data_IF_739263425103
#
_entry.id   IF_739263425103
#
_cell.length_a   1.000
_cell.length_b   1.000
_cell.length_c   1.000
_cell.angle_alpha   90.00
_cell.angle_beta   90.00
_cell.angle_gamma   90.00
#
_symmetry.space_group_name_H-M   'P 1'
#
loop_
_entity.id
_entity.type
_entity.pdbx_description
1 polymer ?
#
# COMPACT_ATOMS: atom_id res chain seq x y z
N UNK A 1 20.16 16.27 -4.34
CA UNK A 1 18.72 16.64 -4.58
C UNK A 1 18.70 18.21 -5.34
N UNK A 2 17.83 17.84 -6.59
CA UNK A 2 18.03 18.44 -7.25
C UNK A 2 17.78 20.01 -7.15
N UNK A 3 18.58 21.12 -8.23
CA UNK A 3 17.75 22.35 -7.77
C UNK A 3 16.28 22.49 -8.61
N UNK A 4 15.89 21.68 -9.25
CA UNK A 4 15.04 21.94 -10.31
C UNK A 4 13.61 21.24 -9.51
N UNK A 5 14.39 20.31 -8.27
CA UNK A 5 13.16 19.01 -7.97
C UNK A 5 12.69 19.96 -6.25
N UNK A 6 11.86 20.37 -5.98
CA UNK A 6 11.69 21.18 -4.62
C UNK A 6 11.48 20.12 -3.62
N UNK A 7 11.73 20.56 -2.43
CA UNK A 7 11.26 19.58 -1.12
C UNK A 7 9.88 19.41 -1.22
N UNK A 8 9.03 20.17 -1.28
CA UNK A 8 7.84 19.96 -1.64
C UNK A 8 7.24 19.39 -2.47
N UNK A 9 7.50 19.79 -3.64
CA UNK A 9 7.28 19.08 -4.62
C UNK A 9 7.37 17.38 -4.80
N UNK A 10 8.49 16.81 -3.89
CA UNK A 10 8.87 15.62 -3.77
C UNK A 10 8.49 14.85 -1.99
N UNK A 11 7.79 15.97 -1.65
CA UNK A 11 6.94 15.67 -0.08
C UNK A 11 5.89 15.31 -0.77
N UNK A 12 4.97 16.09 -2.16
CA UNK A 12 4.01 16.07 -2.56
C UNK A 12 3.44 14.81 -3.00
N UNK A 13 4.52 14.73 -4.06
CA UNK A 13 4.45 13.30 -4.86
C UNK A 13 4.35 11.79 -3.47
N UNK A 14 4.77 11.77 -2.69
CA UNK A 14 5.45 10.52 -1.46
C UNK A 14 4.52 10.53 -0.77
N UNK A 15 4.17 11.51 -0.02
CA UNK A 15 2.54 11.44 1.01
C UNK A 15 1.45 12.10 0.68
N UNK A 16 1.11 12.70 -0.32
CA UNK A 16 0.21 13.16 -0.28
C UNK A 16 -0.98 12.40 -1.02
N UNK A 17 -0.28 11.33 -1.89
CA UNK A 17 -1.01 10.29 -2.65
C UNK A 17 -1.82 9.69 -1.49
N UNK A 18 -1.10 9.04 -0.32
CA UNK A 18 -1.72 8.23 0.95
C UNK A 18 -2.63 8.81 1.69
N UNK A 19 -2.84 10.41 1.76
CA UNK A 19 -3.75 11.51 2.41
C UNK A 19 -5.07 11.24 1.70
N UNK A 20 -4.92 11.73 0.03
CA UNK A 20 -5.72 11.91 -0.55
C UNK A 20 -6.82 10.65 -0.47
N UNK A 21 -5.73 9.36 -0.48
CA UNK A 21 -6.84 7.93 -0.86
C UNK A 21 -7.11 7.76 0.76
N UNK A 22 -6.96 8.17 1.59
CA UNK A 22 -7.59 7.82 3.08
C UNK A 22 -9.10 8.76 3.06
N UNK A 23 -8.65 10.40 2.73
CA UNK A 23 -9.86 11.00 2.43
C UNK A 23 -10.51 10.71 1.97
N UNK A 24 -10.34 10.05 0.72
CA UNK A 24 -11.57 9.30 -0.45
C UNK A 24 -12.01 8.04 0.50
N UNK A 25 -11.50 7.36 0.87
CA UNK A 25 -12.46 6.36 1.86
C UNK A 25 -12.93 7.07 3.05
N UNK A 26 -12.93 8.22 3.44
CA UNK A 26 -13.70 8.80 4.80
C UNK A 26 -14.94 10.09 3.92
N UNK A 27 -14.84 9.99 2.53
CA UNK A 27 -15.52 11.39 2.32
C UNK A 27 -16.49 9.94 1.01
N UNK A 28 -16.33 9.26 0.34
CA UNK A 28 -16.71 8.26 -0.43
C UNK A 28 -17.64 7.37 -0.11
N UNK A 29 -18.62 7.38 -0.59
CA UNK A 29 -19.55 6.35 -0.30
C UNK A 29 -19.83 4.84 -1.31
N UNK A 30 -18.43 5.15 -1.35
CA UNK A 30 -18.42 3.50 -2.67
C UNK A 30 -18.12 2.79 -1.73
N UNK A 31 -19.27 1.51 -2.64
CA UNK A 31 -18.73 0.00 -1.94
C UNK A 31 -17.83 -0.37 -2.54
N UNK A 32 -16.68 -1.25 -1.63
CA UNK A 32 -15.36 -1.57 -2.24
C UNK A 32 -15.57 -2.64 -3.08
N UNK A 33 -14.95 -2.71 -4.08
CA UNK A 33 -14.87 -3.43 -5.06
C UNK A 33 -14.37 -4.94 -5.21
N UNK A 34 -14.59 -6.33 -5.29
CA UNK A 34 -14.37 -7.66 -4.87
C UNK A 34 -12.43 -7.59 -4.92
N UNK A 35 -12.41 -8.15 -3.24
CA UNK A 35 -10.76 -7.80 -3.13
C UNK A 35 -9.86 -8.72 -3.99
N UNK A 36 -10.68 -9.59 -4.36
CA UNK A 36 -9.53 -10.87 -4.88
C UNK A 36 -8.33 -10.23 -5.80
N UNK A 37 -8.73 -9.67 -6.88
CA UNK A 37 -8.05 -8.99 -7.82
C UNK A 37 -6.86 -8.00 -7.63
N UNK A 38 -7.44 -6.81 -6.51
CA UNK A 38 -6.21 -5.71 -5.92
C UNK A 38 -5.44 -6.27 -5.47
N UNK A 39 -5.27 -7.71 -4.33
CA UNK A 39 -4.41 -8.00 -3.95
C UNK A 39 -3.52 -8.78 -4.79
N UNK A 40 -4.20 -9.77 -5.62
CA UNK A 40 -3.21 -10.36 -6.80
C UNK A 40 -2.30 -9.12 -7.49
N UNK A 41 -2.54 -8.20 -8.21
CA UNK A 41 -2.20 -6.99 -8.49
C UNK A 41 -1.01 -6.64 -7.33
N UNK A 42 -1.13 -6.01 -6.33
CA UNK A 42 -0.48 -5.86 -5.40
C UNK A 42 0.68 -6.95 -5.41
N UNK A 43 0.74 -8.30 -5.12
CA UNK A 43 1.03 -9.47 -5.15
C UNK A 43 2.25 -9.44 -6.20
N UNK A 44 1.92 -9.30 -7.43
CA UNK A 44 2.77 -9.81 -8.71
C UNK A 44 3.92 -8.72 -8.43
N UNK A 45 3.48 -7.43 -8.19
CA UNK A 45 4.42 -5.91 -8.66
C UNK A 45 5.07 -5.87 -7.71
N UNK A 46 4.72 -6.67 -6.03
CA UNK A 46 5.84 -6.87 -5.18
C UNK A 46 6.98 -7.94 -5.44
N UNK A 47 6.65 -8.99 -5.95
CA UNK A 47 7.27 -9.73 -6.65
C UNK A 47 8.11 -9.89 -7.35
N UNK A 48 7.59 -9.28 -8.28
CA UNK A 48 8.62 -8.66 -9.77
C UNK A 48 9.46 -7.40 -8.88
N UNK A 49 9.24 -6.87 -8.18
CA UNK A 49 10.23 -5.75 -7.87
C UNK A 49 11.04 -6.43 -6.69
N UNK A 50 10.78 -7.63 -6.07
CA UNK A 50 11.73 -8.17 -5.03
C UNK A 50 12.47 -9.44 -5.87
N UNK A 51 12.32 -10.15 -6.74
CA UNK A 51 12.56 -10.83 -8.56
C UNK A 51 14.00 -9.51 -8.96
N UNK A 52 13.55 -8.66 -9.36
CA UNK A 52 14.49 -7.47 -9.88
C UNK A 52 15.76 -7.31 -9.03
N UNK A 53 15.47 -7.06 -7.87
CA UNK A 53 16.06 -6.70 -6.64
C UNK A 53 17.39 -8.04 -6.42
N UNK A 54 16.71 -9.05 -6.20
CA UNK A 54 17.63 -10.43 -5.63
C UNK A 54 18.45 -10.37 -7.48
N UNK A 55 18.17 -9.66 -8.57
CA UNK A 55 18.89 -9.96 -10.02
C UNK A 55 19.89 -9.02 -10.35
N UNK A 56 19.62 -7.89 -9.68
CA UNK A 56 20.67 -6.83 -9.05
C UNK A 56 22.29 -6.91 -8.83
N UNK A 57 21.60 -8.00 -7.33
CA UNK A 57 22.68 -8.37 -6.33
C UNK A 57 23.32 -9.51 -7.41
N UNK A 58 22.76 -10.83 -8.13
CA UNK A 58 23.61 -11.33 -8.21
C UNK A 58 24.39 -10.98 -9.53
N UNK A 59 23.81 -9.93 -10.30
CA UNK A 59 24.71 -10.05 -11.80
C UNK A 59 25.59 -8.61 -11.52
N UNK A 60 24.97 -7.99 -10.85
CA UNK A 60 25.60 -6.26 -10.45
C UNK A 60 26.51 -6.37 -9.29
N UNK A 61 26.29 -7.40 -8.33
CA UNK A 61 26.92 -7.43 -7.17
C UNK A 61 26.28 -6.03 -6.11
N UNK A 62 25.71 -5.33 -6.39
CA UNK A 62 25.07 -4.36 -5.93
C UNK A 62 23.59 -4.26 -5.67
N UNK A 63 23.63 -3.65 -4.31
CA UNK A 63 22.14 -3.53 -3.73
C UNK A 63 21.34 -2.60 -3.97
N UNK A 64 20.01 -2.17 -4.60
CA UNK A 64 19.05 -1.32 -4.74
C UNK A 64 19.60 -0.19 -3.59
N UNK A 65 19.64 -0.81 -2.45
CA UNK A 65 19.63 -0.37 -1.13
C UNK A 65 21.37 -0.51 -0.38
N UNK A 66 21.75 0.61 0.03
CA UNK A 66 23.00 0.61 0.36
C UNK A 66 23.31 -0.07 1.66
N UNK A 67 21.98 -0.27 2.29
CA UNK A 67 21.81 -0.85 3.90
C UNK A 67 21.78 -2.64 4.03
N UNK A 68 21.33 -2.98 2.60
CA UNK A 68 21.19 -4.08 2.64
C UNK A 68 22.62 -4.62 2.24
N UNK A 69 23.35 -4.35 1.68
CA UNK A 69 24.83 -4.51 1.61
C UNK A 69 25.74 -5.27 3.18
N UNK A 70 24.88 -4.77 4.03
CA UNK A 70 25.13 -5.11 5.09
C UNK A 70 24.76 -6.12 6.21
N UNK A 71 23.63 -6.38 5.12
CA UNK A 71 22.65 -7.48 5.85
C UNK A 71 23.06 -8.52 5.78
N UNK A 72 23.26 -9.79 6.41
CA UNK A 72 23.16 -10.85 6.06
C UNK A 72 21.87 -11.62 5.18
N UNK A 73 22.19 -12.77 4.66
CA UNK A 73 21.43 -12.99 3.24
C UNK A 73 19.90 -13.48 3.81
N UNK A 74 20.18 -14.54 5.31
CA UNK A 74 19.00 -14.30 6.27
C UNK A 74 17.84 -13.29 6.64
N UNK A 75 18.66 -12.11 6.96
CA UNK A 75 18.25 -10.92 7.21
C UNK A 75 17.46 -10.49 5.89
N UNK A 76 17.95 -10.39 5.12
CA UNK A 76 17.59 -9.79 3.78
C UNK A 76 16.08 -10.41 3.27
N UNK A 77 15.91 -12.20 3.17
CA UNK A 77 14.98 -12.80 3.26
C UNK A 77 13.91 -12.55 4.48
N UNK A 78 14.36 -12.04 5.67
CA UNK A 78 13.02 -11.81 6.79
C UNK A 78 12.78 -10.42 7.01
N UNK A 79 13.69 -9.42 5.90
CA UNK A 79 12.77 -8.08 5.22
C UNK A 79 11.89 -8.41 4.24
N UNK A 80 12.14 -9.17 3.52
CA UNK A 80 11.10 -9.08 2.40
C UNK A 80 10.17 -9.65 3.13
N UNK A 81 9.86 -10.99 3.58
CA UNK A 81 8.46 -11.50 4.47
C UNK A 81 7.95 -10.28 5.84
N UNK A 82 8.89 -9.77 6.40
CA UNK A 82 8.08 -8.71 6.78
C UNK A 82 7.50 -7.60 6.49
N UNK A 83 8.36 -6.85 5.41
CA UNK A 83 7.60 -6.02 4.56
C UNK A 83 6.52 -6.26 3.73
N UNK A 84 6.42 -7.28 2.89
CA UNK A 84 5.14 -8.34 2.55
C UNK A 84 3.89 -8.45 3.26
N UNK A 85 4.59 -8.73 4.91
CA UNK A 85 3.29 -8.70 5.86
C UNK A 85 2.82 -7.30 6.32
N UNK A 86 3.56 -6.83 6.63
CA UNK A 86 2.98 -5.30 6.84
C UNK A 86 2.17 -4.90 5.60
N UNK A 87 2.49 -4.88 4.34
CA UNK A 87 1.79 -4.16 3.50
C UNK A 87 0.47 -4.98 3.33
N UNK A 88 0.70 -5.85 3.34
CA UNK A 88 -0.78 -7.23 3.67
C UNK A 88 -1.85 -6.68 4.65
N UNK A 89 -1.27 -6.40 5.76
CA UNK A 89 -1.91 -6.02 7.13
C UNK A 89 -2.19 -4.82 6.58
N UNK A 90 -1.58 -3.72 5.88
CA UNK A 90 -2.56 -2.37 6.09
C UNK A 90 -3.39 -2.16 4.72
N UNK A 91 -3.11 -3.46 3.75
CA UNK A 91 -4.31 -3.79 3.38
C UNK A 91 -5.70 -4.60 3.69
N UNK A 92 -5.39 -5.24 4.34
CA UNK A 92 -6.68 -5.67 5.07
C UNK A 92 -6.93 -4.85 6.01
N UNK A 93 -6.22 -4.07 6.51
CA UNK A 93 -6.92 -3.08 7.95
C UNK A 93 -8.01 -1.75 6.94
N UNK A 94 -7.04 -1.09 5.47
CA UNK A 94 -8.13 -0.30 4.51
C UNK A 94 -9.19 -0.94 4.24
N UNK A 95 -9.29 -2.22 3.73
CA UNK A 95 -10.50 -2.89 3.79
C UNK A 95 -11.41 -3.47 4.73
N UNK A 96 -11.03 -3.53 5.62
CA UNK A 96 -12.01 -3.54 7.12
C UNK A 96 -12.88 -2.50 7.46
N UNK A 97 -12.35 -1.48 7.56
CA UNK A 97 -12.53 0.35 7.31
C UNK A 97 -13.04 0.89 6.69
N UNK A 98 -12.90 0.07 5.29
CA UNK A 98 -13.98 0.30 3.98
C UNK A 98 -15.16 -0.19 4.06
N UNK A 99 -15.26 -1.56 4.67
CA UNK A 99 -16.60 -1.93 4.52
C UNK A 99 -17.35 -1.90 6.00
N UNK A 100 -16.59 -1.41 6.84
CA UNK A 100 -17.68 -0.70 8.42
C UNK A 100 -17.81 0.18 8.32
N UNK A 101 -17.24 1.79 7.44
CA UNK A 101 -18.00 2.51 6.91
C UNK A 101 -19.13 2.44 6.01
N UNK A 102 -18.92 1.29 4.73
CA UNK A 102 -19.94 1.45 4.41
C UNK A 102 -21.64 0.75 4.79
N UNK A 103 -20.95 -0.13 5.60
CA UNK A 103 -22.64 -0.79 6.47
C UNK A 103 -23.01 0.22 7.33
N UNK A 104 -22.18 0.81 7.77
CA UNK A 104 -22.88 2.28 8.67
C UNK A 104 -23.61 3.35 7.77
N UNK A 105 -23.50 3.23 7.12
CA UNK A 105 -24.06 4.35 5.88
C UNK A 105 -25.34 3.95 5.54
N UNK A 106 -25.50 2.52 5.20
CA UNK A 106 -26.55 1.57 4.57
C UNK A 106 -27.62 1.62 5.89
N UNK A 107 -27.36 1.56 6.85
CA UNK A 107 -28.21 1.33 8.35
C UNK A 107 -28.55 2.60 8.31
N UNK A 108 -28.02 3.81 8.42
CA UNK A 108 -28.28 5.47 8.47
C UNK A 108 -29.78 5.71 6.51
N UNK A 109 -29.25 5.13 6.24
CA UNK A 109 -29.96 5.48 4.49
C UNK A 109 -31.28 4.50 4.85
N UNK A 110 -31.10 3.07 5.41
CA UNK A 110 -32.67 2.55 5.69
C UNK A 110 -33.76 2.79 7.02
N UNK A 111 -32.96 3.78 7.71
CA UNK A 111 -33.33 4.06 8.78
C UNK A 111 -34.27 5.51 8.46
N UNK A 112 -33.51 6.23 7.86
CA UNK A 112 -34.32 7.39 7.02
C UNK A 112 -35.26 7.39 5.99
N UNK A 113 -35.48 6.47 4.95
CA UNK A 113 -36.33 5.60 4.65
C UNK A 113 -37.86 5.25 4.86
N UNK A 114 -37.53 4.63 6.29
CA UNK A 114 -39.07 4.38 7.47
C UNK A 114 -39.46 5.76 7.91
N UNK A 115 -38.83 6.56 8.39
CA UNK A 115 -39.55 7.44 9.05
C UNK A 115 -40.35 8.53 8.15
N UNK A 116 -40.37 8.61 6.47
CA UNK A 116 -41.06 9.32 5.76
C UNK A 116 -41.70 8.51 4.91
#
# INVERSE_FOLDING_TARGET
>A
MDPYYPPWLNHSTHTMIAILTIMELFVGKYKPPTTRKGYSIFLTFFTTYAIWSLYLRVVIGFWVYPFMAQLNNTFIALFYLSSLFGYSMVYFACLYLGQYMYNGTDHRSAKQSKIR
#
